data_IF_279706316404
#
_entry.id   IF_279706316404
#
_cell.length_a   1.000
_cell.length_b   1.000
_cell.length_c   1.000
_cell.angle_alpha   90.00
_cell.angle_beta   90.00
_cell.angle_gamma   90.00
#
_symmetry.space_group_name_H-M   'P 1'
#
loop_
_entity.id
_entity.type
_entity.pdbx_description
1 polymer ?
#
# COMPACT_ATOMS: atom_id res chain seq x y z
N UNK A 1 -15.63 16.07 26.47
CA UNK A 1 -16.06 14.96 27.77
C UNK A 1 -14.89 14.35 27.91
N UNK A 2 -14.53 13.85 29.19
CA UNK A 2 -13.42 12.82 29.23
C UNK A 2 -13.91 10.98 28.49
N UNK A 3 -12.95 10.81 27.77
CA UNK A 3 -12.97 9.80 27.07
C UNK A 3 -13.14 8.13 27.28
N UNK A 4 -14.29 7.82 27.13
CA UNK A 4 -14.58 6.35 27.75
C UNK A 4 -13.44 5.22 27.81
N UNK A 5 -13.67 4.79 28.48
CA UNK A 5 -12.22 3.70 28.78
C UNK A 5 -12.34 2.92 27.92
N UNK A 6 -11.30 2.49 27.15
CA UNK A 6 -10.84 1.55 25.84
C UNK A 6 -10.83 0.54 26.29
N UNK A 7 -11.65 -0.71 25.52
CA UNK A 7 -12.09 -1.85 25.95
C UNK A 7 -11.20 -2.43 24.95
N UNK A 8 -10.61 -3.86 25.56
CA UNK A 8 -9.85 -4.66 24.56
C UNK A 8 -10.04 -4.78 23.11
N UNK A 9 -11.55 -4.53 22.84
CA UNK A 9 -12.23 -4.49 21.50
C UNK A 9 -11.99 -3.56 20.24
N UNK A 10 -11.74 -2.30 21.27
CA UNK A 10 -10.95 -0.96 20.71
C UNK A 10 -9.53 -1.08 19.98
N UNK A 11 -8.74 -1.20 21.08
CA UNK A 11 -7.50 -1.81 20.93
C UNK A 11 -6.99 -2.41 19.82
N UNK A 12 -7.98 -3.96 19.28
CA UNK A 12 -7.93 -4.80 18.36
C UNK A 12 -8.25 -4.32 17.27
N UNK A 13 -9.18 -3.14 17.13
CA UNK A 13 -9.45 -2.48 16.26
C UNK A 13 -7.98 -1.70 15.88
N UNK A 14 -7.43 -0.78 16.43
CA UNK A 14 -6.82 0.10 16.03
C UNK A 14 -5.20 -0.70 15.91
N UNK A 15 -5.43 -1.56 15.91
CA UNK A 15 -4.05 -2.64 15.68
C UNK A 15 -4.05 -3.34 14.47
N UNK A 16 -5.74 -3.65 13.87
CA UNK A 16 -6.33 -3.54 12.94
C UNK A 16 -5.98 -2.69 12.06
N UNK A 17 -6.02 -1.48 11.80
CA UNK A 17 -5.97 -0.11 11.20
C UNK A 17 -4.91 0.16 10.87
N UNK A 18 -3.74 -0.01 11.80
CA UNK A 18 -2.96 0.57 11.83
C UNK A 18 -1.48 -0.75 11.21
N UNK A 19 -2.18 -1.65 11.24
CA UNK A 19 -1.42 -3.24 10.60
C UNK A 19 -2.08 -2.44 8.84
N UNK A 20 -3.29 -2.67 8.45
CA UNK A 20 -3.95 -2.20 7.08
C UNK A 20 -2.97 -0.67 6.86
N UNK A 21 -2.39 0.39 7.98
CA UNK A 21 -1.84 1.34 7.07
C UNK A 21 -0.60 1.59 6.56
N UNK A 22 0.12 0.31 7.50
CA UNK A 22 1.55 -0.44 7.20
C UNK A 22 1.47 -1.11 5.52
N UNK A 23 0.42 -1.89 5.52
CA UNK A 23 0.10 -2.68 4.18
C UNK A 23 0.41 -1.52 3.04
N UNK A 24 -0.59 -0.64 3.22
CA UNK A 24 -0.48 0.53 2.07
C UNK A 24 0.49 1.06 1.63
N UNK A 25 1.68 1.63 2.79
CA UNK A 25 2.62 1.70 2.61
C UNK A 25 4.16 0.92 2.08
N UNK A 26 3.76 -0.60 2.69
CA UNK A 26 4.52 -1.55 1.95
C UNK A 26 4.49 -1.88 0.68
N UNK A 27 2.93 -1.94 0.08
CA UNK A 27 2.53 -2.21 -0.96
C UNK A 27 2.80 -1.12 -2.43
N UNK A 28 3.10 0.13 -1.89
CA UNK A 28 3.14 1.61 -2.64
C UNK A 28 4.77 1.62 -2.86
N UNK A 29 5.64 1.20 -1.23
CA UNK A 29 7.04 0.88 -2.32
C UNK A 29 6.93 -0.03 -3.37
N UNK A 30 6.27 -1.13 -2.83
CA UNK A 30 6.64 -2.07 -3.68
C UNK A 30 6.04 -1.98 -5.46
N UNK A 31 4.93 -1.43 -5.20
CA UNK A 31 4.49 -1.06 -6.81
C UNK A 31 5.38 0.35 -7.64
N UNK A 32 6.11 1.65 -6.42
CA UNK A 32 7.20 2.48 -6.89
C UNK A 32 8.58 1.77 -7.32
N UNK A 33 8.75 0.26 -6.67
CA UNK A 33 9.91 -0.11 -6.99
C UNK A 33 9.84 -0.89 -8.18
N UNK A 34 8.67 -1.65 -8.51
CA UNK A 34 8.59 -2.33 -9.66
C UNK A 34 8.49 -1.42 -11.20
N UNK A 35 7.79 -0.41 -10.68
CA UNK A 35 7.66 0.95 -12.17
C UNK A 35 9.08 1.53 -12.14
N UNK A 36 9.83 1.41 -11.25
CA UNK A 36 11.50 2.07 -11.35
C UNK A 36 12.22 1.26 -12.16
N UNK A 37 11.62 -0.34 -11.42
CA UNK A 37 12.48 -1.06 -12.23
C UNK A 37 12.51 -1.23 -13.64
N UNK A 38 10.91 -2.01 -14.10
CA UNK A 38 10.23 -1.89 -15.65
C UNK A 38 10.45 -0.92 -16.23
N UNK A 39 10.45 0.54 -15.67
CA UNK A 39 9.72 1.35 -16.80
C UNK A 39 10.98 2.42 -17.11
N UNK A 40 12.08 2.63 -16.05
CA UNK A 40 13.42 2.95 -16.05
C UNK A 40 14.65 2.55 -15.91
N UNK A 41 15.07 1.46 -15.08
CA UNK A 41 16.46 0.57 -15.14
C UNK A 41 16.57 -0.26 -16.09
N UNK A 42 15.30 -0.83 -16.30
CA UNK A 42 15.22 -2.22 -17.81
C UNK A 42 15.62 -1.60 -19.08
N UNK A 43 14.59 -0.46 -19.76
CA UNK A 43 15.20 0.09 -21.02
C UNK A 43 16.36 0.72 -20.61
N UNK A 44 16.99 1.21 -19.73
CA UNK A 44 18.01 2.28 -19.93
C UNK A 44 19.16 0.86 -19.96
N UNK A 45 19.35 -0.62 -19.69
CA UNK A 45 20.44 -0.87 -19.34
C UNK A 45 20.45 -1.89 -20.69
N UNK A 46 19.19 -2.25 -21.45
CA UNK A 46 18.77 -2.61 -22.95
C UNK A 46 19.83 -1.48 -23.71
N UNK A 47 19.24 -0.53 -23.32
CA UNK A 47 19.57 0.56 -24.57
C UNK A 47 21.11 0.51 -24.48
N UNK A 48 21.88 0.83 -23.13
CA UNK A 48 23.83 0.66 -22.98
C UNK A 48 24.37 -1.05 -23.20
N UNK A 49 23.39 -1.51 -23.66
CA UNK A 49 23.90 -2.76 -23.74
C UNK A 49 24.41 -3.99 -22.37
N UNK A 50 23.97 -3.20 -21.39
CA UNK A 50 24.36 -4.18 -20.49
C UNK A 50 23.60 -5.64 -19.97
N UNK A 51 22.16 -5.20 -20.67
CA UNK A 51 21.57 -6.45 -20.65
C UNK A 51 20.64 -6.95 -22.14
N UNK A 52 20.70 -7.86 -22.63
CA UNK A 52 20.10 -8.35 -23.76
C UNK A 52 18.43 -7.82 -23.74
N UNK A 53 18.68 -7.42 -25.12
CA UNK A 53 17.09 -7.36 -25.12
C UNK A 53 15.82 -7.98 -25.24
N UNK A 54 16.20 -9.81 -25.14
CA UNK A 54 15.30 -10.42 -24.59
C UNK A 54 14.60 -10.20 -23.26
N UNK A 55 14.97 -9.85 -22.88
CA UNK A 55 14.54 -9.22 -21.12
C UNK A 55 13.66 -7.95 -21.48
N UNK A 56 13.37 -7.62 -22.60
CA UNK A 56 12.17 -6.22 -22.47
C UNK A 56 10.84 -6.75 -22.32
N UNK A 57 10.76 -8.28 -22.64
CA UNK A 57 9.14 -8.99 -21.77
C UNK A 57 9.23 -8.92 -20.74
N UNK A 58 10.48 -8.76 -19.72
CA UNK A 58 10.02 -8.94 -18.25
C UNK A 58 9.75 -7.65 -18.02
N UNK A 59 9.43 -6.41 -18.69
CA UNK A 59 8.78 -5.33 -18.34
C UNK A 59 7.14 -5.94 -18.21
N UNK A 60 6.80 -6.48 -18.82
CA UNK A 60 5.50 -6.87 -18.91
C UNK A 60 5.40 -7.42 -17.46
N UNK A 61 6.16 -8.70 -17.12
CA UNK A 61 5.92 -8.79 -15.83
C UNK A 61 6.12 -8.20 -14.60
N UNK A 62 7.34 -6.96 -14.46
CA UNK A 62 7.10 -5.75 -13.71
C UNK A 62 5.86 -4.97 -13.62
N UNK A 63 5.13 -4.22 -14.51
CA UNK A 63 4.05 -4.09 -14.71
C UNK A 63 2.76 -4.66 -14.10
N UNK A 64 2.71 -6.22 -14.17
CA UNK A 64 1.57 -7.15 -14.00
C UNK A 64 2.04 -7.10 -12.20
N UNK A 65 3.00 -7.18 -11.55
CA UNK A 65 3.32 -7.07 -10.60
C UNK A 65 3.38 -5.98 -9.50
N UNK A 66 3.70 -4.69 -10.24
CA UNK A 66 2.90 -2.90 -9.87
C UNK A 66 1.36 -2.82 -9.74
N UNK A 67 0.55 -3.58 -10.74
CA UNK A 67 -0.74 -3.32 -10.62
C UNK A 67 -1.27 -4.16 -9.77
N UNK A 68 -0.71 -5.43 -9.61
CA UNK A 68 -0.92 -5.84 -8.01
C UNK A 68 -0.74 -5.61 -6.58
N UNK A 69 0.27 -4.81 -6.81
CA UNK A 69 0.62 -4.25 -5.34
C UNK A 69 -0.11 -3.29 -5.36
N UNK A 70 -0.30 -2.51 -6.29
CA UNK A 70 -1.36 -0.93 -6.38
C UNK A 70 -2.72 -1.70 -6.15
N UNK A 71 -3.27 -2.20 -6.55
CA UNK A 71 -4.49 -3.17 -6.10
C UNK A 71 -4.95 -3.84 -4.76
N UNK A 72 -3.28 -4.17 -4.44
CA UNK A 72 -3.93 -4.71 -3.01
C UNK A 72 -3.42 -3.48 -2.01
N UNK A 73 -2.76 -2.66 -2.36
CA UNK A 73 -2.31 -1.20 -1.57
C UNK A 73 -4.45 -0.40 -1.25
N UNK A 74 -4.36 -0.25 -2.63
CA UNK A 74 -6.14 0.16 -2.27
C UNK A 74 -7.23 -0.51 -1.43
N UNK A 75 -6.92 -1.89 -1.59
CA UNK A 75 -7.70 -2.49 -0.68
C UNK A 75 -7.11 -2.58 0.64
N UNK A 76 -5.97 -2.30 0.97
CA UNK A 76 -5.86 -2.12 2.51
C UNK A 76 -6.02 -0.10 2.71
N UNK A 77 -6.00 0.57 1.69
CA UNK A 77 -6.38 1.59 2.34
C UNK A 77 -7.98 2.25 2.02
N UNK A 78 -9.05 1.50 1.40
CA UNK A 78 -10.42 1.85 1.72
C UNK A 78 -10.52 0.70 3.31
N UNK A 79 -10.13 -0.28 3.78
CA UNK A 79 -10.19 -0.74 5.14
C UNK A 79 -10.29 0.13 5.80
N UNK A 80 -8.80 0.47 5.83
CA UNK A 80 -8.97 1.65 7.07
C UNK A 80 -9.87 2.79 6.75
N UNK A 81 -10.03 3.54 5.77
CA UNK A 81 -11.31 4.52 5.69
C UNK A 81 -12.23 3.95 6.51
N UNK A 82 -12.75 2.29 6.51
CA UNK A 82 -13.80 2.22 6.79
C UNK A 82 -13.80 1.35 8.32
N UNK A 83 -12.87 1.47 8.85
CA UNK A 83 -12.34 0.81 9.90
C UNK A 83 -11.80 2.08 10.63
N UNK A 84 -12.11 3.69 10.03
CA UNK A 84 -12.23 5.02 10.72
C UNK A 84 -13.21 5.84 10.89
N UNK A 85 -14.34 5.14 10.54
CA UNK A 85 -15.80 5.39 11.20
C UNK A 85 -15.70 4.37 12.19
N UNK A 86 -15.00 3.51 12.69
CA UNK A 86 -15.59 2.80 14.36
C UNK A 86 -14.79 3.99 14.84
N UNK A 87 -14.03 4.88 14.70
CA UNK A 87 -13.43 6.21 15.66
C UNK A 87 -14.72 6.91 15.98
N UNK A 88 -15.62 7.45 14.86
CA UNK A 88 -16.69 8.15 15.29
C UNK A 88 -17.30 7.27 16.96
N UNK A 89 -17.79 6.03 16.80
CA UNK A 89 -17.96 5.54 18.04
C UNK A 89 -17.62 5.90 19.95
N UNK A 90 -16.18 6.14 19.63
CA UNK A 90 -15.56 6.55 20.99
C UNK A 90 -15.18 7.83 20.97
N UNK A 91 -14.64 8.34 19.62
CA UNK A 91 -14.21 9.51 19.86
C UNK A 91 -14.49 10.58 18.71
N UNK A 92 -15.85 11.22 19.15
CA UNK A 92 -16.97 12.23 17.86
C UNK A 92 -16.47 12.70 17.52
N UNK A 93 -15.31 13.47 17.76
CA UNK A 93 -14.55 14.80 17.41
C UNK A 93 -12.83 14.71 16.81
N UNK A 94 -13.13 13.07 16.30
CA UNK A 94 -11.68 12.83 15.31
C UNK A 94 -11.39 13.32 14.15
N UNK A 95 -12.18 14.27 13.47
CA UNK A 95 -12.16 14.94 12.55
C UNK A 95 -11.94 16.59 12.66
N UNK A 96 -12.14 16.99 14.01
CA UNK A 96 -12.16 18.28 14.19
C UNK A 96 -10.59 18.99 14.76
#
# INVERSE_FOLDING_TARGET
MEPAPLSAEHWSELGSMLFALWMVVIFIVLFAANMLVGHNMLPSFITSRHVPESLQKARLFFYACAIICFVIAMYFLVSTIQQGAVLQDFWPDYWI
#
